data_IF_213807479148
#
_entry.id   IF_213807479148
#
_cell.length_a   1.000
_cell.length_b   1.000
_cell.length_c   1.000
_cell.angle_alpha   90.00
_cell.angle_beta   90.00
_cell.angle_gamma   90.00
#
_symmetry.space_group_name_H-M   'P 1'
#
loop_
_entity.id
_entity.type
_entity.pdbx_description
1 polymer ?
#
# COMPACT_ATOMS: atom_id res chain seq x y z
N UNK A 1 -0.10 -16.29 13.82
CA UNK A 1 -0.60 -14.93 14.52
C UNK A 1 -0.71 -14.24 12.98
N UNK A 2 -1.95 -13.08 12.97
CA UNK A 2 -2.05 -12.25 12.01
C UNK A 2 -0.87 -11.04 11.95
N UNK A 3 -0.27 -10.85 10.77
CA UNK A 3 0.74 -9.68 10.68
C UNK A 3 -0.10 -8.46 9.96
N UNK A 4 -1.09 -8.84 9.20
CA UNK A 4 -1.85 -7.56 8.29
C UNK A 4 -3.30 -7.29 9.02
N UNK A 5 -3.10 -5.73 8.72
CA UNK A 5 -4.94 -5.17 9.34
C UNK A 5 -5.96 -5.93 8.06
N UNK A 6 -6.79 -5.83 8.82
CA UNK A 6 -8.36 -6.07 8.29
C UNK A 6 -8.78 -4.75 7.26
N UNK A 7 -9.20 -5.91 5.99
CA UNK A 7 -9.44 -5.34 5.02
C UNK A 7 -10.84 -4.20 5.20
N UNK A 8 -10.77 -3.17 5.83
CA UNK A 8 -11.80 -2.66 6.52
C UNK A 8 -11.87 -1.17 5.20
N UNK A 9 -12.87 -0.41 5.15
CA UNK A 9 -13.21 0.70 4.53
C UNK A 9 -11.28 1.59 5.71
N UNK A 10 -11.16 1.63 6.50
CA UNK A 10 -9.85 2.41 6.72
C UNK A 10 -8.48 1.93 5.89
N UNK A 11 -8.81 0.77 6.20
CA UNK A 11 -7.41 0.34 4.61
C UNK A 11 -7.33 0.86 3.82
N UNK A 12 -8.21 0.88 3.08
CA UNK A 12 -8.65 1.59 1.12
C UNK A 12 -7.85 2.99 1.37
N UNK A 13 -8.43 3.67 2.47
CA UNK A 13 -8.62 4.95 2.65
C UNK A 13 -6.89 5.30 3.07
N UNK A 14 -6.60 4.37 4.12
CA UNK A 14 -5.01 4.63 4.62
C UNK A 14 -4.20 4.57 3.24
N UNK A 15 -4.48 3.26 2.15
CA UNK A 15 -3.69 3.06 1.18
C UNK A 15 -3.57 4.06 -0.39
N UNK A 16 -5.12 4.73 0.08
CA UNK A 16 -5.27 6.02 -1.05
C UNK A 16 -4.11 7.35 -1.03
N UNK A 17 -4.69 7.64 0.43
CA UNK A 17 -4.02 8.86 1.04
C UNK A 17 -2.36 8.62 0.78
N UNK A 18 -1.71 7.06 1.37
CA UNK A 18 -0.33 7.17 0.86
C UNK A 18 0.29 7.19 -0.23
N UNK A 19 -0.52 6.82 -1.19
CA UNK A 19 -0.39 6.87 -2.12
C UNK A 19 -0.41 8.64 -2.88
N UNK A 20 -0.88 9.33 -2.66
CA UNK A 20 -1.13 10.44 -2.63
C UNK A 20 0.18 11.43 -1.91
N UNK A 21 0.43 10.86 -0.95
CA UNK A 21 1.46 11.66 0.10
C UNK A 21 2.99 11.37 -0.58
N UNK A 22 3.17 10.05 -1.07
CA UNK A 22 4.42 9.78 -2.20
C UNK A 22 4.62 10.07 -3.40
N UNK A 23 3.63 10.92 -4.23
CA UNK A 23 3.76 11.60 -5.24
C UNK A 23 5.03 12.22 -5.80
N UNK A 24 5.37 13.43 -5.49
CA UNK A 24 6.41 14.34 -5.68
C UNK A 24 7.77 14.30 -4.69
N UNK A 25 7.83 13.74 -3.33
CA UNK A 25 9.02 14.26 -2.50
C UNK A 25 9.95 13.55 -3.43
N UNK A 26 9.79 12.38 -3.91
CA UNK A 26 11.46 11.39 -4.49
C UNK A 26 11.56 12.46 -5.66
N UNK A 27 10.85 13.07 -6.26
CA UNK A 27 11.43 13.73 -7.57
C UNK A 27 12.15 15.28 -6.97
N UNK A 28 11.82 15.83 -5.46
CA UNK A 28 12.41 16.96 -4.96
C UNK A 28 13.98 16.58 -4.71
N UNK A 29 13.68 14.99 -3.91
CA UNK A 29 14.92 14.47 -3.75
C UNK A 29 16.11 14.24 -4.67
N UNK A 30 15.58 13.68 -5.44
CA UNK A 30 16.22 13.41 -7.28
C UNK A 30 16.78 14.51 -7.70
N UNK A 31 15.55 15.67 -7.57
CA UNK A 31 16.43 17.62 -7.85
C UNK A 31 17.49 18.05 -7.06
N UNK A 32 17.93 17.27 -5.88
CA UNK A 32 18.53 18.06 -4.86
C UNK A 32 20.17 17.15 -4.46
N UNK A 33 19.84 15.94 -4.95
CA UNK A 33 20.99 15.00 -4.15
C UNK A 33 21.26 13.86 -5.71
N UNK A 34 20.33 13.82 -6.67
CA UNK A 34 20.69 12.97 -7.95
C UNK A 34 20.21 11.83 -7.85
N UNK A 35 19.97 11.15 -8.75
CA UNK A 35 18.77 9.94 -8.59
C UNK A 35 19.51 8.77 -8.15
N UNK A 36 20.56 8.20 -8.00
CA UNK A 36 21.48 7.23 -7.56
C UNK A 36 21.77 7.34 -5.99
N UNK A 37 22.34 8.44 -5.33
CA UNK A 37 21.74 8.03 -3.85
C UNK A 37 20.52 8.13 -3.02
N UNK A 38 19.73 8.59 -3.81
CA UNK A 38 18.77 8.40 -3.63
C UNK A 38 17.43 7.33 -4.00
N UNK A 39 18.29 6.75 -4.84
CA UNK A 39 17.31 5.77 -4.79
C UNK A 39 18.10 3.98 -4.40
N UNK A 40 19.44 4.76 -4.06
CA UNK A 40 20.12 3.38 -2.74
C UNK A 40 19.62 3.74 -1.54
N UNK A 41 19.34 5.01 -0.77
CA UNK A 41 18.76 5.40 0.56
C UNK A 41 17.02 4.43 0.40
N UNK A 42 16.53 5.31 -0.85
CA UNK A 42 15.11 4.19 -0.88
C UNK A 42 15.19 2.64 -0.50
N UNK A 43 15.96 1.91 -1.52
CA UNK A 43 15.74 0.64 -1.49
C UNK A 43 16.57 0.19 -0.06
N UNK A 44 17.54 0.71 0.75
CA UNK A 44 18.36 0.31 2.05
C UNK A 44 17.24 0.66 3.04
N UNK A 45 16.06 1.76 3.16
CA UNK A 45 14.93 1.95 3.75
C UNK A 45 13.71 0.81 3.57
N UNK A 46 13.32 0.58 2.57
CA UNK A 46 12.72 -0.55 2.10
C UNK A 46 13.16 -2.29 2.55
N UNK A 47 14.41 -1.98 2.70
CA UNK A 47 14.96 -3.74 2.81
C UNK A 47 14.66 -3.71 4.48
N UNK A 48 15.38 -2.10 5.34
CA UNK A 48 15.42 -2.15 7.02
C UNK A 48 13.65 -2.41 7.10
N UNK A 49 12.70 -1.47 6.86
CA UNK A 49 11.52 -1.77 6.88
C UNK A 49 10.59 -2.47 7.04
N UNK A 50 10.76 -3.40 5.65
CA UNK A 50 10.77 -4.46 5.55
C UNK A 50 11.14 -5.88 6.32
N UNK A 51 12.62 -5.93 6.59
CA UNK A 51 13.73 -6.75 7.66
C UNK A 51 12.63 -6.12 9.15
N UNK A 52 12.24 -5.28 9.43
CA UNK A 52 11.74 -4.78 10.81
C UNK A 52 10.80 -5.40 10.86
N UNK A 53 9.57 -5.39 9.72
CA UNK A 53 7.91 -6.18 9.68
C UNK A 53 7.80 -7.88 9.26
N UNK A 54 9.01 -8.20 8.94
CA UNK A 54 9.37 -9.29 9.54
C UNK A 54 9.73 -10.01 10.22
N UNK A 55 10.69 -9.42 11.19
CA UNK A 55 10.74 -9.98 12.67
C UNK A 55 9.41 -9.68 13.63
N UNK A 56 8.96 -8.56 13.56
CA UNK A 56 7.56 -8.58 14.10
C UNK A 56 6.43 -10.00 14.13
N UNK A 57 6.52 -10.25 15.56
CA UNK A 57 5.12 -11.84 15.39
C UNK A 57 4.24 -11.46 15.04
N UNK A 58 3.52 -10.36 15.08
CA UNK A 58 1.73 -9.88 15.12
C UNK A 58 2.16 -8.80 14.27
N UNK A 59 0.34 -8.41 13.88
CA UNK A 59 0.38 -7.19 13.73
C UNK A 59 0.69 -5.87 14.37
N UNK A 60 1.18 -5.36 13.90
CA UNK A 60 1.55 -3.28 15.02
C UNK A 60 1.69 -2.62 14.09
N UNK A 61 0.85 -1.97 14.38
CA UNK A 61 -0.08 -0.48 12.94
C UNK A 61 0.83 0.57 12.41
N UNK A 62 1.88 0.77 13.25
CA UNK A 62 2.82 1.89 13.17
C UNK A 62 4.24 0.35 12.27
N UNK A 63 4.32 -0.50 12.78
CA UNK A 63 5.66 -0.98 11.71
C UNK A 63 4.83 -1.36 10.30
N UNK A 64 4.09 -2.18 10.11
CA UNK A 64 3.39 -2.47 9.36
C UNK A 64 3.23 -1.25 7.93
N UNK A 65 2.53 -0.21 8.83
CA UNK A 65 2.24 1.29 7.91
C UNK A 65 3.71 1.87 7.30
N UNK A 66 4.20 1.53 8.35
CA UNK A 66 5.87 2.39 7.94
C UNK A 66 6.45 1.11 6.71
N UNK A 67 6.27 -0.14 6.66
CA UNK A 67 6.89 -1.14 6.04
C UNK A 67 6.62 -0.45 4.42
N UNK A 68 5.00 -0.91 4.58
CA UNK A 68 3.71 -0.34 3.67
C UNK A 68 4.17 0.70 2.77
N UNK A 69 4.32 2.32 3.53
CA UNK A 69 4.69 3.24 2.56
C UNK A 69 5.95 3.52 2.15
N UNK A 70 7.02 2.81 2.82
CA UNK A 70 8.30 2.76 2.25
C UNK A 70 8.50 1.68 1.39
N UNK A 71 7.91 0.42 0.78
CA UNK A 71 8.06 -0.40 0.14
C UNK A 71 6.90 0.28 -1.03
N UNK A 72 5.87 0.89 -0.94
CA UNK A 72 5.54 1.12 -1.87
C UNK A 72 6.31 2.52 -2.75
N UNK A 73 6.87 3.16 -2.17
CA UNK A 73 7.53 4.36 -2.60
C UNK A 73 8.85 3.49 -3.43
N UNK A 74 9.41 2.83 -2.84
CA UNK A 74 10.46 2.18 -3.32
C UNK A 74 10.16 1.28 -4.74
N UNK A 75 9.02 0.25 -4.51
CA UNK A 75 8.56 -0.17 -5.59
C UNK A 75 8.28 0.64 -7.38
N UNK A 76 7.28 2.07 -6.39
CA UNK A 76 7.04 2.69 -7.81
C UNK A 76 8.61 3.29 -8.47
N UNK A 77 9.79 3.64 -7.30
CA UNK A 77 10.53 4.40 -8.18
C UNK A 77 11.36 2.80 -8.83
N UNK A 78 11.07 1.60 -8.66
CA UNK A 78 11.48 0.82 -9.50
C UNK A 78 10.91 0.92 -11.04
N UNK A 79 9.46 0.90 -11.23
CA UNK A 79 8.94 1.17 -12.41
C UNK A 79 9.40 2.60 -12.95
N UNK A 80 9.56 3.68 -12.07
CA UNK A 80 10.08 4.32 -12.99
C UNK A 80 11.36 4.63 -13.60
N UNK A 81 12.17 3.87 -12.68
CA UNK A 81 13.77 3.25 -13.66
C UNK A 81 13.85 3.07 -14.67
N UNK A 82 12.84 1.84 -14.93
CA UNK A 82 12.80 0.88 -15.88
C UNK A 82 12.11 2.11 -16.99
N UNK A 83 11.64 2.77 -16.74
CA UNK A 83 10.91 4.21 -17.81
C UNK A 83 12.28 5.41 -17.90
N UNK A 84 12.93 5.49 -17.61
CA UNK A 84 13.84 6.29 -17.06
C UNK A 84 15.49 5.53 -18.02
N UNK A 85 15.45 4.02 -17.90
CA UNK A 85 15.57 3.45 -18.61
C UNK A 85 15.66 3.21 -20.23
N UNK A 86 14.62 3.82 -20.60
CA UNK A 86 13.69 4.70 -21.78
C UNK A 86 12.69 3.15 -22.23
N UNK A 87 12.32 2.25 -21.18
CA UNK A 87 11.16 2.06 -21.99
C UNK A 87 9.50 2.42 -21.69
N UNK A 88 9.12 2.72 -22.24
CA UNK A 88 7.46 3.19 -22.55
C UNK A 88 6.45 2.39 -21.37
N UNK A 89 5.97 3.46 -20.55
CA UNK A 89 5.16 2.50 -19.37
C UNK A 89 4.38 1.59 -19.07
N UNK A 90 3.42 1.23 -20.75
CA UNK A 90 3.40 0.09 -21.03
C UNK A 90 3.27 -0.77 -21.20
N UNK A 91 5.15 -1.13 -21.68
CA UNK A 91 5.83 -2.00 -21.52
C UNK A 91 6.41 -2.35 -20.34
N UNK A 92 6.24 -1.24 -18.92
CA UNK A 92 6.54 -1.38 -17.50
C UNK A 92 5.36 -1.99 -16.93
N UNK A 93 4.36 -1.60 -17.69
CA UNK A 93 3.13 -2.50 -17.12
C UNK A 93 2.95 -3.71 -17.06
N UNK A 94 3.40 -4.20 -18.53
CA UNK A 94 2.91 -5.57 -18.88
C UNK A 94 4.49 -6.41 -17.95
N UNK A 95 5.34 -5.71 -17.97
CA UNK A 95 6.42 -6.26 -17.02
C UNK A 95 5.84 -6.59 -15.59
N UNK A 96 5.82 -5.53 -14.83
CA UNK A 96 5.27 -5.56 -13.38
C UNK A 96 3.55 -6.77 -13.30
N UNK A 97 2.74 -6.43 -14.25
CA UNK A 97 1.50 -7.55 -14.84
C UNK A 97 1.76 -9.03 -14.86
N UNK A 98 3.10 -9.31 -15.13
CA UNK A 98 3.70 -10.86 -16.01
C UNK A 98 4.49 -10.99 -14.74
N UNK A 99 5.07 -10.62 -13.88
CA UNK A 99 5.90 -10.30 -12.58
C UNK A 99 4.85 -10.66 -11.62
N UNK A 100 3.74 -10.07 -11.64
CA UNK A 100 2.48 -10.45 -10.01
C UNK A 100 1.83 -11.59 -10.17
N UNK A 101 1.61 -11.87 -11.78
CA UNK A 101 0.90 -13.22 -12.03
C UNK A 101 1.83 -14.50 -12.08
N UNK A 102 2.95 -14.10 -12.00
CA UNK A 102 3.75 -15.54 -11.69
C UNK A 102 4.25 -15.63 -10.51
N UNK A 103 4.04 -14.26 -9.50
CA UNK A 103 4.26 -14.51 -8.03
C UNK A 103 2.85 -15.08 -7.25
N UNK A 104 1.74 -14.86 -8.14
CA UNK A 104 0.59 -15.03 -7.54
C UNK A 104 0.29 -17.06 -7.83
N UNK A 105 1.00 -17.10 -8.83
CA UNK A 105 0.88 -18.29 -9.65
C UNK A 105 1.58 -19.35 -8.30
N UNK A 106 3.39 -19.17 -8.01
CA UNK A 106 4.22 -19.49 -7.19
C UNK A 106 3.61 -19.70 -6.00
N UNK A 107 2.68 -18.49 -5.22
CA UNK A 107 2.06 -18.28 -4.21
C UNK A 107 0.37 -20.18 -4.41
N UNK A 108 0.54 -19.74 -5.09
CA UNK A 108 -0.73 -20.82 -5.40
C UNK A 108 -0.45 -21.99 -5.43
N UNK A 109 0.75 -22.14 -6.30
CA UNK A 109 1.71 -24.06 -6.12
C UNK A 109 2.35 -24.31 -4.69
N UNK A 110 2.40 -23.13 -4.04
CA UNK A 110 3.07 -23.35 -2.61
C UNK A 110 2.24 -23.93 -1.19
N UNK A 111 1.03 -24.32 -1.80
CA UNK A 111 0.16 -25.22 -1.10
C UNK A 111 -0.33 -23.71 0.23
N UNK A 112 0.10 -22.55 0.29
CA UNK A 112 -0.46 -21.44 1.22
C UNK A 112 -1.57 -20.95 0.73
N UNK A 113 -2.43 -20.69 2.14
CA UNK A 113 -3.33 -20.05 1.87
C UNK A 113 -3.08 -18.49 1.00
N UNK A 114 -3.85 -17.95 0.39
CA UNK A 114 -3.51 -16.97 -0.72
C UNK A 114 -4.68 -15.77 -0.14
N UNK A 115 -5.35 -15.77 1.28
CA UNK A 115 -5.83 -14.74 1.29
C UNK A 115 -5.11 -13.76 1.89
N UNK A 116 -5.42 -12.10 1.39
CA UNK A 116 -5.00 -11.35 1.47
C UNK A 116 -4.91 -11.10 3.41
N UNK A 117 -6.26 -11.55 3.71
CA UNK A 117 -6.54 -11.65 5.19
C UNK A 117 -5.94 -12.35 6.19
N UNK A 118 -5.52 -12.14 7.31
CA UNK A 118 -4.79 -13.36 8.28
C UNK A 118 -3.37 -13.99 7.64
N UNK A 119 -2.59 -13.53 6.79
CA UNK A 119 -1.49 -13.06 6.54
C UNK A 119 -0.59 -13.79 7.73
N UNK A 120 -0.06 -15.01 8.00
CA UNK A 120 0.65 -14.84 9.09
C UNK A 120 2.36 -15.09 8.81
N UNK A 121 3.23 -15.19 9.83
CA UNK A 121 4.01 -15.04 9.61
C UNK A 121 5.26 -16.17 8.91
N UNK A 122 6.43 -16.18 8.07
CA UNK A 122 7.04 -17.24 7.07
C UNK A 122 6.69 -17.14 5.49
N UNK A 123 6.62 -18.22 5.08
CA UNK A 123 6.52 -18.13 3.06
C UNK A 123 5.13 -17.67 2.89
N UNK A 124 3.94 -17.51 3.70
CA UNK A 124 3.32 -16.62 3.64
C UNK A 124 3.21 -14.46 3.33
N UNK A 125 3.81 -14.53 4.43
CA UNK A 125 4.34 -12.92 4.42
C UNK A 125 5.33 -12.67 3.46
N UNK A 126 6.23 -13.35 3.05
CA UNK A 126 7.17 -13.60 1.59
C UNK A 126 5.94 -13.48 0.35
N UNK A 127 5.38 -14.03 0.02
CA UNK A 127 4.49 -13.88 -0.57
C UNK A 127 3.47 -12.62 -1.03
N UNK A 128 2.85 -12.22 0.49
CA UNK A 128 2.26 -11.60 0.32
C UNK A 128 3.05 -10.06 0.10
N UNK A 129 4.32 -9.91 0.87
CA UNK A 129 5.20 -8.76 0.62
C UNK A 129 5.66 -8.43 -0.80
N UNK A 130 6.14 -9.65 -1.94
CA UNK A 130 6.24 -9.67 -2.97
C UNK A 130 5.03 -9.02 -3.91
N UNK A 131 4.11 -9.77 -3.77
CA UNK A 131 3.03 -9.37 -4.45
C UNK A 131 2.80 -8.01 -4.12
N UNK A 132 2.48 -7.38 -2.99
CA UNK A 132 2.57 -5.88 -2.57
C UNK A 132 3.14 -4.92 -3.28
N UNK A 133 4.68 -5.15 -3.17
CA UNK A 133 5.40 -4.78 -4.12
C UNK A 133 5.16 -4.76 -5.90
N UNK A 134 5.44 -5.69 -6.13
CA UNK A 134 5.24 -5.87 -7.46
C UNK A 134 3.57 -5.15 -7.70
N UNK A 135 2.56 -5.13 -7.49
CA UNK A 135 0.98 -4.73 -7.38
C UNK A 135 1.38 -2.94 -6.94
N UNK A 136 2.39 -2.47 -6.15
CA UNK A 136 2.45 -0.92 -6.15
C UNK A 136 3.42 -0.69 -6.76
N UNK A 137 4.13 -1.26 -8.02
CA UNK A 137 5.07 -0.66 -9.50
C UNK A 137 4.06 -1.19 -10.30
N UNK A 138 3.25 -1.87 -10.27
CA UNK A 138 2.47 -2.14 -11.51
C UNK A 138 1.11 -0.71 -11.54
N UNK A 139 0.86 -0.76 -10.10
CA UNK A 139 -0.01 0.91 -9.99
C UNK A 139 0.42 1.82 -10.64
N UNK A 140 1.99 2.10 -10.41
CA UNK A 140 2.68 3.01 -11.21
C UNK A 140 2.43 3.56 -12.30
N UNK A 141 3.23 2.25 -12.68
CA UNK A 141 3.15 2.27 -14.32
C UNK A 141 2.11 2.16 -14.63
N UNK A 142 0.61 1.48 -14.42
CA UNK A 142 -1.01 1.72 -14.89
C UNK A 142 -1.17 3.32 -14.55
N UNK A 143 -0.96 4.07 -13.96
CA UNK A 143 -1.39 5.44 -13.95
C UNK A 143 -0.29 6.41 -14.92
N UNK A 144 0.74 6.13 -15.00
CA UNK A 144 1.68 6.96 -15.79
C UNK A 144 1.22 6.35 -17.38
N UNK A 145 1.08 5.03 -17.72
CA UNK A 145 0.84 4.67 -18.88
C UNK A 145 -1.36 5.23 -19.65
N UNK A 146 -1.84 5.54 -18.48
CA UNK A 146 -3.25 5.95 -18.99
C UNK A 146 -2.84 7.28 -19.46
N UNK A 147 -1.88 7.95 -18.47
CA UNK A 147 -1.54 9.52 -18.78
C UNK A 147 -0.89 9.77 -20.63
N UNK A 148 0.08 8.83 -20.53
CA UNK A 148 0.17 8.48 -22.37
C UNK A 148 -0.88 8.01 -23.44
N UNK A 149 -2.29 8.00 -22.83
CA UNK A 149 -3.46 7.63 -23.56
C UNK A 149 -4.08 8.79 -23.73
N UNK A 150 -3.34 9.77 -23.55
CA UNK A 150 -4.21 11.31 -23.36
C UNK A 150 -5.52 11.59 -21.93
N UNK A 151 -5.36 11.03 -21.40
CA UNK A 151 -6.20 10.72 -20.12
C UNK A 151 -5.92 11.68 -19.51
N UNK A 152 -6.14 13.06 -19.50
CA UNK A 152 -5.35 14.00 -18.49
C UNK A 152 -6.17 13.94 -17.09
N UNK A 153 -5.41 13.92 -15.88
CA UNK A 153 -5.38 14.15 -14.76
C UNK A 153 -7.07 13.64 -14.16
N UNK A 154 -8.02 15.09 -14.33
CA UNK A 154 -9.16 14.36 -13.55
C UNK A 154 -10.96 13.75 -14.48
N UNK A 155 -10.48 14.13 -15.25
CA UNK A 155 -11.90 13.86 -16.49
C UNK A 155 -11.53 12.23 -17.09
N UNK A 156 -10.40 12.01 -17.36
CA UNK A 156 -10.01 10.94 -17.98
C UNK A 156 -9.85 10.09 -17.08
N UNK A 157 -8.72 9.83 -16.32
CA UNK A 157 -8.11 8.67 -15.84
C UNK A 157 -8.57 8.83 -14.37
N UNK A 158 -9.23 9.96 -13.46
CA UNK A 158 -9.89 9.19 -12.26
C UNK A 158 -11.76 8.48 -13.18
N UNK A 159 -11.98 8.86 -13.91
CA UNK A 159 -13.11 8.43 -14.34
C UNK A 159 -12.86 6.63 -14.53
N UNK A 160 -12.61 6.70 -15.54
CA UNK A 160 -11.29 5.54 -15.92
C UNK A 160 -11.47 4.39 -15.06
N UNK A 161 -10.57 5.08 -14.13
CA UNK A 161 -10.21 3.90 -12.99
C UNK A 161 -11.58 4.05 -12.07
N UNK A 162 -12.10 5.13 -11.43
CA UNK A 162 -13.16 4.88 -10.94
C UNK A 162 -14.35 3.63 -11.47
N UNK A 163 -14.64 3.78 -12.65
CA UNK A 163 -15.18 2.53 -14.02
C UNK A 163 -14.79 1.28 -13.48
N UNK A 164 -13.37 1.23 -13.72
CA UNK A 164 -12.86 -0.48 -13.80
C UNK A 164 -13.31 -0.87 -12.00
N UNK A 165 -12.34 0.16 -11.06
CA UNK A 165 -12.93 -0.02 -10.08
C UNK A 165 -14.63 -0.63 -9.37
N UNK A 166 -15.08 -0.34 -10.03
CA UNK A 166 -16.95 -0.55 -10.00
C UNK A 166 -16.76 -1.64 -10.81
N UNK A 167 -16.57 -1.45 -11.84
CA UNK A 167 -16.31 -2.79 -12.47
C UNK A 167 -15.80 -4.11 -11.74
N UNK A 168 -15.17 -3.92 -11.04
CA UNK A 168 -14.49 -4.89 -9.74
C UNK A 168 -15.27 -5.23 -9.01
N UNK A 169 -15.97 -4.20 -8.57
CA UNK A 169 -16.50 -4.57 -7.53
C UNK A 169 -17.88 -4.80 -7.54
N UNK A 170 -19.04 -4.87 -9.17
CA UNK A 170 -19.68 -5.47 -9.35
C UNK A 170 -19.25 -7.03 -9.94
N UNK A 171 -17.98 -7.26 -10.39
CA UNK A 171 -17.46 -8.64 -10.84
C UNK A 171 -18.01 -9.59 -9.65
N UNK A 172 -17.62 -9.11 -8.19
CA UNK A 172 -17.16 -9.14 -7.15
C UNK A 172 -18.35 -9.49 -6.95
N UNK A 173 -19.20 -8.40 -6.59
CA UNK A 173 -21.02 -9.15 -6.13
C UNK A 173 -21.87 -9.72 -6.64
N UNK A 174 -21.56 -9.86 -7.79
CA UNK A 174 -22.64 -10.06 -9.02
C UNK A 174 -22.42 -11.30 -9.25
N UNK A 175 -21.30 -11.39 -9.91
CA UNK A 175 -20.43 -12.63 -10.41
C UNK A 175 -19.71 -13.82 -10.00
N UNK A 176 -19.63 -13.46 -8.42
CA UNK A 176 -19.05 -13.98 -7.99
C UNK A 176 -17.52 -14.21 -8.29
N UNK A 177 -16.61 -13.23 -8.07
CA UNK A 177 -14.93 -12.95 -8.79
C UNK A 177 -14.50 -13.65 -7.25
N UNK A 178 -13.36 -13.88 -7.70
CA UNK A 178 -12.40 -14.98 -6.79
C UNK A 178 -11.95 -13.48 -5.71
N UNK A 179 -12.02 -13.50 -4.09
CA UNK A 179 -11.79 -12.60 -3.75
C UNK A 179 -10.26 -11.85 -3.74
N UNK A 180 -9.30 -13.09 -3.98
CA UNK A 180 -7.84 -12.86 -3.99
C UNK A 180 -7.66 -11.90 -5.46
N UNK A 181 -8.42 -12.66 -6.48
CA UNK A 181 -8.46 -11.61 -7.26
C UNK A 181 -8.73 -10.57 -7.86
N UNK A 182 -9.82 -10.04 -6.96
CA UNK A 182 -10.93 -9.13 -6.70
C UNK A 182 -9.68 -7.91 -5.61
N UNK A 183 -9.50 -8.20 -4.77
CA UNK A 183 -8.49 -7.63 -3.98
C UNK A 183 -7.08 -6.82 -4.81
N UNK A 184 -6.39 -7.70 -5.63
CA UNK A 184 -5.01 -7.39 -6.19
C UNK A 184 -5.47 -6.57 -7.17
N UNK A 185 -6.82 -6.51 -8.20
CA UNK A 185 -7.36 -6.08 -8.86
C UNK A 185 -7.64 -4.34 -8.64
N UNK A 186 -8.27 -4.25 -6.81
CA UNK A 186 -8.57 -3.25 -6.63
C UNK A 186 -7.04 -2.74 -6.05
N UNK A 187 -6.35 -3.42 -5.43
CA UNK A 187 -5.03 -2.74 -4.70
C UNK A 187 -4.24 -2.20 -5.79
N UNK A 188 -3.98 -2.69 -7.05
CA UNK A 188 -3.36 -2.20 -8.25
C UNK A 188 -4.05 -0.86 -8.14
N UNK A 189 -5.37 -0.71 -8.61
CA UNK A 189 -6.49 0.66 -9.34
C UNK A 189 -6.60 1.76 -8.20
N UNK A 190 -6.62 1.23 -7.04
CA UNK A 190 -6.27 2.22 -5.92
C UNK A 190 -5.18 3.06 -5.98
N UNK A 191 -4.06 3.00 -6.32
CA UNK A 191 -2.56 3.96 -6.84
C UNK A 191 -3.05 5.25 -7.56
N UNK A 192 -4.08 4.82 -9.18
CA UNK A 192 -4.10 6.00 -9.92
C UNK A 192 -5.34 6.58 -8.99
N UNK A 193 -6.05 6.10 -8.23
CA UNK A 193 -7.04 6.99 -7.37
C UNK A 193 -6.29 7.96 -6.39
N UNK A 194 -5.09 7.64 -5.38
CA UNK A 194 -5.18 8.32 -4.63
C UNK A 194 -3.98 9.57 -5.07
N UNK A 195 -3.30 9.05 -6.55
CA UNK A 195 -2.19 9.70 -6.95
C UNK A 195 -2.82 11.00 -7.44
N UNK A 196 -3.34 10.49 -8.28
CA UNK A 196 -4.62 11.32 -9.19
C UNK A 196 -5.24 12.42 -8.97
N UNK A 197 -6.28 12.24 -7.35
CA UNK A 197 -6.69 12.98 -6.83
C UNK A 197 -5.67 13.86 -5.88
N UNK A 198 -4.55 13.46 -5.45
CA UNK A 198 -3.44 14.42 -5.07
C UNK A 198 -3.01 15.31 -6.03
N UNK A 199 -2.58 15.05 -7.22
CA UNK A 199 -1.97 15.65 -8.34
C UNK A 199 -3.10 16.61 -8.51
N UNK A 200 -4.65 15.99 -8.76
CA UNK A 200 -5.30 17.21 -8.85
C UNK A 200 -5.74 18.43 -8.35
N UNK A 201 -5.26 17.81 -6.86
CA UNK A 201 -5.59 19.25 -5.65
C UNK A 201 -4.42 20.24 -5.57
N UNK A 202 -3.61 19.46 -6.33
CA UNK A 202 -2.22 20.11 -6.32
C UNK A 202 -1.85 21.01 -7.62
N UNK A 203 -2.16 20.66 -8.48
CA UNK A 203 -2.07 21.33 -9.48
C UNK A 203 -2.63 22.44 -10.02
N UNK A 204 -2.09 23.30 -10.96
CA UNK A 204 -3.18 25.02 -10.88
C UNK A 204 -4.06 24.86 -11.84
N UNK A 205 -4.78 26.19 -11.33
CA UNK A 205 -6.09 26.26 -11.99
C UNK A 205 -6.08 26.20 -13.90
N UNK A 206 -4.87 26.65 -14.35
CA UNK A 206 -4.90 26.75 -15.97
C UNK A 206 -4.88 25.13 -16.12
N UNK A 207 -4.42 24.08 -15.46
CA UNK A 207 -4.53 23.36 -15.94
C UNK A 207 -5.43 21.90 -15.49
N UNK A 208 -6.49 22.88 -14.71
CA UNK A 208 -7.63 22.03 -14.43
C UNK A 208 -7.89 21.56 -12.78
N UNK A 209 -6.62 22.01 -12.00
CA UNK A 209 -6.82 21.83 -11.15
C UNK A 209 -7.21 22.28 -9.84
N UNK A 210 -6.92 22.26 -8.72
CA UNK A 210 -7.52 23.27 -7.23
C UNK A 210 -6.52 24.34 -7.44
N UNK A 211 -5.08 24.19 -7.08
CA UNK A 211 -4.10 24.86 -7.26
C UNK A 211 -3.68 25.24 -5.54
N UNK A 212 -4.01 24.02 -5.27
CA UNK A 212 -3.27 24.61 -3.42
C UNK A 212 -1.42 23.70 -3.48
N UNK A 213 -1.03 23.30 -4.35
CA UNK A 213 0.71 23.51 -4.58
C UNK A 213 0.65 21.81 -3.95
N UNK A 214 1.77 21.79 -4.23
CA UNK A 214 2.35 19.89 -3.93
C UNK A 214 2.72 20.09 -2.42
N UNK A 215 3.21 20.76 -1.85
CA UNK A 215 3.79 20.47 -0.30
C UNK A 215 2.48 20.82 0.53
N UNK A 216 1.88 21.56 0.47
CA UNK A 216 0.70 21.76 1.16
C UNK A 216 -0.50 20.07 1.22
N UNK A 217 -0.81 19.73 0.09
CA UNK A 217 -1.07 18.62 -0.02
C UNK A 217 -0.70 17.49 0.14
N UNK A 218 0.86 17.16 0.19
CA UNK A 218 1.90 16.38 0.30
C UNK A 218 1.26 16.56 2.29
N UNK A 219 1.64 17.90 2.72
CA UNK A 219 1.67 17.41 4.21
C UNK A 219 0.36 17.48 4.99
N UNK A 220 -0.43 17.57 4.23
CA UNK A 220 -2.45 17.91 4.66
C UNK A 220 -1.89 15.83 4.66
N UNK A 221 -2.13 15.64 3.48
CA UNK A 221 -2.11 13.97 3.35
C UNK A 221 -1.34 13.19 4.47
N UNK A 222 -0.01 13.79 4.50
CA UNK A 222 0.62 12.55 5.27
C UNK A 222 -0.13 13.14 7.00
N UNK A 223 -0.20 14.19 7.24
CA UNK A 223 -1.20 14.37 8.69
C UNK A 223 -2.22 13.41 8.86
N UNK A 224 -2.69 13.47 7.68
CA UNK A 224 -4.19 12.68 8.18
C UNK A 224 -3.68 10.89 8.20
N UNK A 225 -2.97 10.76 7.43
CA UNK A 225 -2.27 9.27 7.45
C UNK A 225 -1.71 9.12 8.89
N UNK A 226 -0.91 9.59 9.70
CA UNK A 226 -0.42 10.07 10.89
C UNK A 226 -1.63 9.53 11.31
N UNK A 227 -2.51 10.45 11.88
CA UNK A 227 -3.78 10.80 12.51
C UNK A 227 -4.40 9.28 12.49
N UNK A 228 -4.45 8.55 11.37
CA UNK A 228 -5.22 7.16 10.98
C UNK A 228 -4.31 6.08 11.43
N UNK A 229 -2.73 6.04 11.32
CA UNK A 229 -2.30 4.93 11.49
C UNK A 229 -2.09 5.07 13.50
N UNK A 230 -1.83 6.41 14.51
CA UNK A 230 -2.20 6.71 15.20
C UNK A 230 -3.18 5.58 15.87
N UNK A 231 -4.28 6.38 15.42
CA UNK A 231 -5.48 6.05 15.93
C UNK A 231 -5.85 4.38 15.50
N UNK A 232 -4.85 3.59 14.46
CA UNK A 232 -5.30 1.72 14.42
C UNK A 232 -4.17 1.81 15.68
N UNK A 233 -3.25 2.01 15.70
CA UNK A 233 -2.47 1.87 16.81
C UNK A 233 -3.10 1.60 18.58
N UNK A 234 -3.81 2.95 18.76
CA UNK A 234 -4.57 2.79 19.78
C UNK A 234 -5.52 2.17 20.12
N UNK A 235 -6.16 1.68 19.25
CA UNK A 235 -7.72 0.87 19.41
C UNK A 235 -7.07 -0.64 19.22
N UNK A 236 -6.18 -0.92 18.28
CA UNK A 236 -5.41 -2.14 18.27
C UNK A 236 -5.08 -2.75 20.12
N UNK A 237 -4.72 -2.18 20.52
CA UNK A 237 -3.73 -2.12 22.37
C UNK A 237 -4.82 -1.92 23.10
N UNK A 238 -6.44 -1.46 22.74
CA UNK A 238 -7.30 -1.55 23.55
C UNK A 238 -8.22 -3.26 23.36
N UNK A 239 -7.99 -3.46 21.95
CA UNK A 239 -8.68 -4.96 21.83
C UNK A 239 -8.07 -5.87 22.41
N UNK A 240 -6.95 -5.33 22.95
CA UNK A 240 -6.40 -6.68 23.07
C UNK A 240 -6.36 -7.23 25.21
N UNK A 241 -6.92 -8.46 24.94
CA UNK A 241 -6.74 -9.27 26.17
C UNK A 241 -5.94 -8.90 27.27
N UNK A 242 -5.91 -8.35 28.39
CA UNK A 242 -5.42 -7.95 29.27
C UNK A 242 -4.66 -9.33 29.86
N UNK A 243 -3.96 -9.45 30.36
CA UNK A 243 -3.58 -10.84 30.99
C UNK A 243 -4.24 -10.85 31.84
N UNK A 244 -5.19 -11.31 32.58
CA UNK A 244 -5.90 -11.49 33.54
C UNK A 244 -4.99 -11.34 34.50
N UNK A 245 -5.09 -10.18 35.71
CA UNK A 245 -4.10 -10.54 37.02
C UNK A 245 -4.94 -11.40 37.86
N UNK A 246 -3.15 -12.21 38.16
CA UNK A 246 -3.67 -13.55 38.38
C UNK A 246 -3.88 -13.25 39.92
N UNK A 247 -5.64 -14.12 40.02
CA UNK A 247 -6.42 -13.84 41.17
C UNK A 247 -5.24 -14.00 42.09
N UNK A 248 -4.72 -13.02 43.00
CA UNK A 248 -4.24 -13.20 44.25
C UNK A 248 -4.74 -13.30 45.35
N UNK A 249 -5.97 -14.15 45.06
CA UNK A 249 -7.25 -14.37 46.28
C UNK A 249 -7.79 -16.04 46.69
N UNK A 250 -6.83 -16.89 46.29
CA UNK A 250 -6.57 -17.89 46.92
C UNK A 250 -5.53 -18.83 47.84
N UNK A 251 -4.80 -17.85 48.95
CA UNK A 251 -4.10 -18.47 49.90
C UNK A 251 -5.16 -17.66 51.57
N UNK A 252 -5.81 -17.69 51.38
CA UNK A 252 -6.18 -18.18 53.09
C UNK A 252 -7.39 -18.88 53.19
N UNK A 253 -7.22 -19.69 53.91
CA UNK A 253 -8.21 -20.39 54.92
C UNK A 253 -7.79 -21.82 54.63
N UNK A 254 -6.51 -22.11 55.67
CA UNK A 254 -6.41 -23.91 55.78
C UNK A 254 -5.22 -23.75 56.88
N UNK A 255 -5.83 -23.23 57.97
CA UNK A 255 -5.08 -23.38 59.51
C UNK A 255 -6.43 -23.39 60.61
N UNK A 256 -6.97 -24.23 60.67
CA UNK A 256 -7.69 -24.51 62.60
C UNK A 256 -8.51 -25.23 62.62
N UNK A 257 -7.57 -25.70 63.74
CA UNK A 257 -8.14 -27.08 64.43
C UNK A 257 -7.96 -28.39 63.88
#
# INVERSE_FOLDING_TARGET
MRKVPELTAVFWVTKALINGTSEWWPDYLYGRFGVVPVTGVLAAAAVAALGLQLRVRRYHAPVFWLAFTVASVAAKEAANGLHRAGLPYVVVAVFWLVLLAVILVAWRASGETMSPVGVCAGRQELFYWSAAGTGFALSQAVGHASAEFGFTYLRGELAVVAALTAVVAVAWWRFGLNQVLAFWLTFVLTYPLGGGVATWLAAGRNTGGLGLGRWPVTVSLATVVLGLVVSMAVTSRETWPRPAAASAAGRSTAGGT
#
